data_IF_238778375355
#
_entry.id   IF_238778375355
#
_cell.length_a   1.000
_cell.length_b   1.000
_cell.length_c   1.000
_cell.angle_alpha   90.00
_cell.angle_beta   90.00
_cell.angle_gamma   90.00
#
_symmetry.space_group_name_H-M   'P 1'
#
loop_
_entity.id
_entity.type
_entity.pdbx_description
1 polymer ?
#
# COMPACT_ATOMS: atom_id res chain seq x y z
N UNK A 1 -30.16 -6.33 9.43
CA UNK A 1 -28.64 -5.83 7.94
C UNK A 1 -28.07 -4.90 9.08
N UNK A 2 -26.65 -5.06 9.23
CA UNK A 2 -25.82 -4.39 10.09
C UNK A 2 -25.66 -2.62 9.75
N UNK A 3 -25.72 -1.72 10.33
CA UNK A 3 -25.69 -0.77 10.19
C UNK A 3 -24.80 0.18 9.23
N UNK A 4 -23.56 -0.95 9.32
CA UNK A 4 -22.14 -0.57 8.34
C UNK A 4 -22.53 -0.64 7.07
N UNK A 5 -23.09 -2.00 6.59
CA UNK A 5 -23.48 -2.45 5.26
C UNK A 5 -24.59 -1.75 4.69
N UNK A 6 -25.81 -0.61 4.85
CA UNK A 6 -26.42 0.50 4.64
C UNK A 6 -25.69 1.59 4.50
N UNK A 7 -24.83 1.70 5.67
CA UNK A 7 -23.94 3.23 5.07
C UNK A 7 -22.72 3.22 4.18
N UNK A 8 -22.24 1.50 3.91
CA UNK A 8 -21.17 1.40 2.72
C UNK A 8 -22.17 1.53 1.20
N UNK A 9 -23.45 1.30 1.30
CA UNK A 9 -24.14 0.95 0.07
C UNK A 9 -24.56 2.62 -0.15
N UNK A 10 -24.90 3.54 0.59
CA UNK A 10 -24.91 4.96 0.64
C UNK A 10 -24.01 5.50 0.10
N UNK A 11 -22.25 5.06 0.14
CA UNK A 11 -21.13 5.97 0.26
C UNK A 11 -21.03 5.37 -1.45
N UNK A 12 -21.25 4.36 -1.37
CA UNK A 12 -21.04 4.00 -2.97
C UNK A 12 -21.53 4.38 -3.97
N UNK A 13 -23.08 4.36 -3.72
CA UNK A 13 -24.40 5.40 -4.24
C UNK A 13 -23.67 7.00 -4.32
N UNK A 14 -23.45 7.69 -3.39
CA UNK A 14 -23.20 9.11 -3.80
C UNK A 14 -21.92 8.85 -4.56
N UNK A 15 -20.78 8.06 -4.09
CA UNK A 15 -19.72 8.07 -5.03
C UNK A 15 -19.81 7.72 -6.97
N UNK A 16 -21.00 6.86 -7.18
CA UNK A 16 -21.52 6.88 -8.52
C UNK A 16 -22.61 7.72 -8.71
N UNK A 17 -22.79 8.87 -7.98
CA UNK A 17 -23.63 10.10 -8.60
C UNK A 17 -22.78 11.23 -8.94
N UNK A 18 -22.01 10.82 -8.42
CA UNK A 18 -20.99 12.48 -8.55
C UNK A 18 -21.48 13.55 -8.23
N UNK A 19 -22.43 13.55 -7.18
CA UNK A 19 -22.91 14.83 -6.29
C UNK A 19 -21.86 14.98 -5.39
N UNK A 20 -22.31 16.44 -4.71
CA UNK A 20 -21.47 17.17 -3.68
C UNK A 20 -21.80 16.05 -2.68
N UNK A 21 -21.00 16.26 -1.38
CA UNK A 21 -21.88 15.39 -0.03
C UNK A 21 -22.98 16.52 0.52
N UNK A 22 -23.13 17.79 0.12
CA UNK A 22 -24.07 18.68 0.71
C UNK A 22 -25.34 18.09 0.07
N UNK A 23 -25.44 18.25 -1.37
CA UNK A 23 -26.66 17.61 -2.10
C UNK A 23 -27.38 16.50 -1.73
N UNK A 24 -26.20 15.29 -1.46
CA UNK A 24 -26.70 13.66 -1.21
C UNK A 24 -26.71 13.55 -0.41
N UNK A 25 -27.12 14.53 0.94
CA UNK A 25 -27.34 14.89 2.74
C UNK A 25 -28.34 14.93 2.51
N UNK A 26 -29.16 16.19 1.75
CA UNK A 26 -30.11 16.96 1.94
C UNK A 26 -31.57 16.22 1.58
N UNK A 27 -31.45 15.14 1.73
CA UNK A 27 -32.57 13.80 1.12
C UNK A 27 -32.43 12.81 2.53
N UNK A 28 -31.80 13.13 3.35
CA UNK A 28 -31.41 12.03 4.51
C UNK A 28 -31.53 12.00 5.65
N UNK A 29 -31.71 11.35 6.47
CA UNK A 29 -31.79 11.07 7.87
C UNK A 29 -30.91 11.24 9.07
N UNK A 30 -29.79 11.52 7.95
CA UNK A 30 -28.31 11.60 9.01
C UNK A 30 -27.23 12.84 8.65
N UNK A 31 -26.92 13.39 9.67
CA UNK A 31 -25.91 14.69 9.52
C UNK A 31 -24.69 14.67 8.83
N UNK A 32 -23.92 15.54 7.93
CA UNK A 32 -22.92 15.75 7.20
C UNK A 32 -21.91 14.91 8.03
N UNK A 33 -21.64 15.70 9.46
CA UNK A 33 -20.79 14.64 10.06
C UNK A 33 -20.96 12.88 10.27
N UNK A 34 -22.05 12.43 10.10
CA UNK A 34 -22.33 11.09 10.46
C UNK A 34 -21.76 10.35 9.01
N UNK A 35 -22.03 11.23 8.37
CA UNK A 35 -22.07 10.53 6.64
C UNK A 35 -20.12 10.53 6.51
N UNK A 36 -19.70 11.83 6.72
CA UNK A 36 -18.13 12.08 6.74
C UNK A 36 -17.41 10.67 7.30
N UNK A 37 -18.14 10.54 8.39
CA UNK A 37 -17.11 9.64 9.54
C UNK A 37 -17.10 8.18 8.69
N UNK A 38 -18.71 7.79 7.83
CA UNK A 38 -18.66 6.63 7.08
C UNK A 38 -17.39 6.41 5.66
N UNK A 39 -17.74 8.08 5.62
CA UNK A 39 -16.29 8.23 3.83
C UNK A 39 -15.04 7.58 4.76
N UNK A 40 -14.83 8.35 5.48
CA UNK A 40 -13.54 8.14 5.85
C UNK A 40 -13.05 6.79 6.42
N UNK A 41 -13.86 6.36 7.28
CA UNK A 41 -14.09 4.62 7.22
C UNK A 41 -13.87 4.13 6.07
N UNK A 42 -15.03 4.00 4.94
CA UNK A 42 -14.67 2.93 4.03
C UNK A 42 -13.77 3.10 3.23
N UNK A 43 -12.80 4.11 3.05
CA UNK A 43 -11.70 5.13 2.24
C UNK A 43 -10.18 3.99 3.11
N UNK A 44 -10.61 4.07 4.26
CA UNK A 44 -9.34 3.49 4.97
C UNK A 44 -9.44 1.92 5.01
N UNK A 45 -10.72 1.43 5.44
CA UNK A 45 -11.03 -0.05 5.12
C UNK A 45 -10.78 -0.20 3.75
N UNK A 46 -10.79 0.19 2.55
CA UNK A 46 -10.23 0.29 1.28
C UNK A 46 -9.27 0.10 1.17
N UNK A 47 -8.43 0.83 1.38
CA UNK A 47 -6.67 1.28 1.83
C UNK A 47 -6.36 -0.02 2.24
N UNK A 48 -7.17 -0.10 3.56
CA UNK A 48 -6.23 -1.22 4.13
C UNK A 48 -6.50 -2.80 3.34
N UNK A 49 -7.46 -2.93 2.57
CA UNK A 49 -7.40 -3.98 1.67
C UNK A 49 -6.45 -4.10 0.41
N UNK A 50 -5.86 -2.66 0.04
CA UNK A 50 -5.03 -2.52 -0.99
C UNK A 50 -3.76 -2.41 -0.68
N UNK A 51 -3.56 -2.10 0.98
CA UNK A 51 -2.24 -2.10 1.46
C UNK A 51 -2.02 -3.54 2.18
N UNK A 52 -1.82 -4.19 2.11
CA UNK A 52 -0.90 -5.63 1.68
C UNK A 52 1.04 -4.49 1.90
N UNK A 53 1.12 -4.70 2.43
CA UNK A 53 2.72 -4.19 2.20
C UNK A 53 3.35 -5.50 2.05
N UNK A 54 2.86 -6.19 2.18
CA UNK A 54 3.55 -7.83 1.54
C UNK A 54 3.87 -7.62 0.15
N UNK A 55 4.83 -7.30 -0.47
CA UNK A 55 5.56 -7.28 -1.71
C UNK A 55 5.69 -8.95 -1.70
N UNK A 56 5.02 -9.26 -2.22
CA UNK A 56 5.22 -10.48 -3.36
C UNK A 56 5.96 -10.46 -4.25
N UNK A 57 7.31 -10.99 -3.99
CA UNK A 57 8.65 -10.69 -4.91
C UNK A 57 8.48 -11.90 -5.63
N UNK A 58 8.08 -11.44 -7.16
CA UNK A 58 8.27 -12.43 -8.23
C UNK A 58 9.23 -12.96 -8.04
N UNK A 59 9.11 -14.73 -7.88
CA UNK A 59 10.66 -15.45 -8.04
C UNK A 59 10.56 -15.60 -9.54
N UNK A 60 10.57 -14.57 -10.54
CA UNK A 60 11.38 -15.45 -11.72
C UNK A 60 12.80 -15.58 -11.51
N UNK A 61 13.12 -16.63 -11.88
CA UNK A 61 14.31 -17.22 -12.08
C UNK A 61 15.74 -16.67 -12.99
N UNK A 62 15.16 -15.45 -13.03
CA UNK A 62 15.89 -14.67 -14.18
C UNK A 62 15.83 -13.45 -14.31
N UNK A 63 16.73 -12.98 -13.67
CA UNK A 63 17.65 -11.28 -14.22
C UNK A 63 18.40 -10.54 -12.42
N UNK A 64 19.32 -10.67 -12.58
CA UNK A 64 20.05 -9.89 -12.29
C UNK A 64 20.23 -9.40 -10.50
N UNK A 65 21.62 -10.32 -9.70
CA UNK A 65 22.13 -9.81 -8.75
C UNK A 65 22.08 -7.67 -8.85
N UNK A 66 22.12 -7.05 -8.23
CA UNK A 66 22.18 -5.79 -8.45
C UNK A 66 23.67 -5.56 -8.24
N UNK A 67 24.22 -4.95 -9.16
CA UNK A 67 26.29 -4.36 -9.11
C UNK A 67 26.29 -3.44 -8.31
N UNK A 68 26.30 -3.49 -6.99
CA UNK A 68 26.86 -2.38 -6.13
C UNK A 68 28.56 -2.45 -6.81
N UNK A 69 28.52 -1.55 -7.80
CA UNK A 69 29.61 -1.32 -8.24
C UNK A 69 30.43 -0.32 -6.32
N UNK A 70 31.23 -1.44 -5.56
CA UNK A 70 32.53 -0.71 -4.74
C UNK A 70 33.58 -1.22 -5.26
N UNK A 71 34.26 -0.19 -5.51
CA UNK A 71 35.69 -0.54 -6.56
C UNK A 71 36.61 -1.46 -5.30
N UNK A 72 36.45 -2.92 -5.71
CA UNK A 72 37.31 -3.50 -5.09
C UNK A 72 39.24 -2.98 -5.25
N UNK A 73 39.56 -2.94 -4.18
CA UNK A 73 41.01 -1.99 -4.06
C UNK A 73 42.17 -3.19 -3.39
N UNK A 74 41.98 -4.63 -2.96
CA UNK A 74 43.06 -5.60 -3.04
C UNK A 74 42.46 -6.39 -2.78
N UNK A 75 42.91 -7.71 -3.67
CA UNK A 75 42.83 -8.86 -3.07
C UNK A 75 44.40 -9.69 -3.06
N UNK A 76 44.53 -10.16 -1.54
CA UNK A 76 46.01 -10.58 -1.49
C UNK A 76 45.29 -12.36 -1.29
N UNK A 77 46.29 -13.41 -2.08
CA UNK A 77 46.31 -14.77 -2.08
C UNK A 77 47.40 -15.20 -1.69
N UNK A 78 46.72 -16.22 -0.51
CA UNK A 78 48.73 -16.15 0.33
C UNK A 78 48.44 -17.85 0.17
N UNK A 79 49.64 -18.57 0.18
CA UNK A 79 49.55 -20.19 -0.05
C UNK A 79 48.74 -20.92 0.46
N UNK A 80 48.87 -20.61 2.10
CA UNK A 80 47.88 -21.33 2.50
C UNK A 80 46.60 -21.41 2.05
N UNK A 81 45.97 -20.97 1.26
CA UNK A 81 44.84 -20.99 0.85
C UNK A 81 43.93 -20.11 1.11
N UNK A 82 44.27 -19.51 1.99
CA UNK A 82 43.37 -18.23 3.02
C UNK A 82 43.70 -16.96 1.90
N UNK A 83 42.00 -16.02 1.36
CA UNK A 83 42.02 -15.09 0.79
C UNK A 83 41.58 -13.72 1.54
N UNK A 84 42.36 -13.14 1.49
CA UNK A 84 41.88 -11.29 2.39
C UNK A 84 40.90 -10.73 1.67
N UNK A 85 40.49 -10.23 1.59
CA UNK A 85 39.41 -9.38 0.70
C UNK A 85 39.35 -7.43 1.63
N UNK A 86 39.83 -7.18 1.27
CA UNK A 86 39.99 -5.91 2.13
C UNK A 86 38.82 -4.79 1.22
N UNK A 87 37.94 -4.24 2.28
CA UNK A 87 36.56 -3.11 1.52
C UNK A 87 36.93 -2.00 2.45
N UNK A 88 36.95 -1.00 1.38
CA UNK A 88 36.95 0.31 2.03
C UNK A 88 35.65 1.05 2.58
#
# INVERSE_FOLDING_TARGET
MAVKDKMYKEVQLWKSSGKSKADFILDKEYSKAKFEYWISKYNKEQVISTKSNFKEIPITESIAVPEVKREKTLQIDLPSGIKITVYK
#
